data_IF_945002315615
#
_entry.id   IF_945002315615
#
_cell.length_a   1.000
_cell.length_b   1.000
_cell.length_c   1.000
_cell.angle_alpha   90.00
_cell.angle_beta   90.00
_cell.angle_gamma   90.00
#
_symmetry.space_group_name_H-M   'P 1'
#
loop_
_entity.id
_entity.type
_entity.pdbx_description
1 polymer ?
#
# COMPACT_ATOMS: atom_id res chain seq x y z
N UNK A 1 2.71 -14.84 5.51
CA UNK A 1 1.94 -13.80 5.71
C UNK A 1 1.49 -13.15 4.45
N UNK A 2 0.38 -12.54 5.22
CA UNK A 2 -0.46 -11.57 4.08
C UNK A 2 -1.24 -12.50 2.81
N UNK A 3 -2.12 -13.47 3.36
CA UNK A 3 -2.98 -14.07 2.35
C UNK A 3 -2.77 -15.02 1.18
N UNK A 4 -3.38 -14.94 0.34
CA UNK A 4 -3.43 -16.29 -1.06
C UNK A 4 -2.64 -15.14 -2.04
N UNK A 5 -3.81 -14.06 -2.33
CA UNK A 5 -3.64 -13.29 -3.30
C UNK A 5 -2.58 -12.79 -4.19
N UNK A 6 -1.44 -12.63 -3.82
CA UNK A 6 -0.13 -12.65 -4.19
C UNK A 6 0.92 -14.01 -4.59
N UNK A 7 -0.14 -15.33 -4.10
CA UNK A 7 0.64 -16.48 -4.65
C UNK A 7 -0.08 -17.06 -5.49
N UNK A 8 -1.43 -16.73 -6.40
CA UNK A 8 -1.59 -17.00 -7.41
C UNK A 8 -1.80 -16.22 -8.06
N UNK A 9 -1.84 -17.36 -9.31
CA UNK A 9 -2.33 -16.22 -11.16
C UNK A 9 -3.01 -15.54 -11.19
N UNK A 10 -3.36 -13.98 -11.61
CA UNK A 10 -4.20 -13.50 -12.40
C UNK A 10 -4.77 -13.45 -13.87
N UNK A 11 -5.95 -13.70 -13.95
CA UNK A 11 -6.11 -13.52 -15.31
C UNK A 11 -6.33 -12.14 -15.72
N UNK A 12 -5.68 -11.74 -16.75
CA UNK A 12 -6.25 -10.76 -17.73
C UNK A 12 -7.29 -10.81 -18.49
N UNK A 13 -8.39 -9.92 -18.18
CA UNK A 13 -9.34 -9.65 -18.24
C UNK A 13 -10.02 -9.11 -19.61
N UNK A 14 -9.67 -7.65 -19.42
CA UNK A 14 -9.17 -6.57 -19.92
C UNK A 14 -8.23 -5.97 -20.00
N UNK A 15 -7.88 -5.02 -21.02
CA UNK A 15 -6.53 -4.33 -21.34
C UNK A 15 -7.04 -3.19 -22.62
N UNK A 16 -7.21 -1.77 -22.51
CA UNK A 16 -6.88 -1.23 -23.56
C UNK A 16 -5.96 -0.21 -23.41
N UNK A 17 -5.39 0.82 -24.56
CA UNK A 17 -4.43 1.65 -24.40
C UNK A 17 -5.04 2.65 -25.39
N UNK A 18 -4.69 3.94 -24.96
CA UNK A 18 -4.76 5.37 -25.38
C UNK A 18 -3.70 6.28 -25.10
N UNK A 19 -3.76 7.87 -25.62
CA UNK A 19 -2.87 8.79 -25.55
C UNK A 19 -2.40 9.50 -24.14
N UNK A 20 -3.25 8.97 -23.38
CA UNK A 20 -3.32 9.20 -22.06
C UNK A 20 -3.00 8.03 -21.16
N UNK A 21 -2.69 7.00 -21.84
CA UNK A 21 -2.63 5.86 -21.14
C UNK A 21 -2.94 4.50 -21.02
N UNK A 22 -2.95 3.28 -20.22
CA UNK A 22 -2.94 2.11 -20.11
C UNK A 22 -3.94 1.72 -18.99
N UNK A 23 -5.47 1.20 -19.69
CA UNK A 23 -6.10 0.85 -18.48
C UNK A 23 -5.91 -0.64 -18.48
N UNK A 24 -6.09 -1.40 -17.44
CA UNK A 24 -5.50 -3.23 -17.32
C UNK A 24 -7.29 -3.56 -16.01
N UNK A 25 -7.26 -4.67 -16.17
CA UNK A 25 -8.53 -5.03 -15.39
C UNK A 25 -8.13 -6.64 -15.18
N UNK A 26 -7.41 -7.14 -14.09
CA UNK A 26 -7.07 -8.64 -13.79
C UNK A 26 -8.15 -9.28 -12.80
N UNK A 27 -8.33 -10.39 -12.51
CA UNK A 27 -9.25 -11.26 -12.24
C UNK A 27 -8.81 -12.58 -11.54
N UNK A 28 -8.89 -12.58 -10.35
CA UNK A 28 -8.80 -13.93 -9.91
C UNK A 28 -9.82 -14.47 -9.06
N UNK A 29 -10.18 -15.68 -9.33
CA UNK A 29 -10.95 -16.61 -8.88
C UNK A 29 -10.68 -17.87 -7.86
N UNK A 30 -11.38 -17.72 -6.83
CA UNK A 30 -11.15 -18.84 -5.88
C UNK A 30 -12.11 -19.24 -5.39
N UNK A 31 -12.78 -20.28 -5.78
CA UNK A 31 -14.19 -20.89 -5.09
C UNK A 31 -14.84 -19.76 -5.46
N UNK A 32 -15.70 -19.44 -3.89
CA UNK A 32 -16.84 -18.05 -3.72
C UNK A 32 -16.56 -17.15 -4.09
N UNK A 33 -15.09 -16.72 -4.17
CA UNK A 33 -14.15 -15.49 -3.70
C UNK A 33 -13.39 -15.11 -5.24
N UNK A 34 -13.97 -13.93 -5.58
CA UNK A 34 -13.56 -12.75 -6.42
C UNK A 34 -12.81 -11.74 -6.13
N UNK A 35 -11.71 -11.78 -6.92
CA UNK A 35 -11.12 -10.30 -6.53
C UNK A 35 -10.67 -9.34 -7.59
N UNK A 36 -10.99 -8.54 -8.03
CA UNK A 36 -10.91 -7.65 -9.66
C UNK A 36 -9.82 -6.48 -9.11
N UNK A 37 -9.06 -6.25 -10.08
CA UNK A 37 -7.94 -5.82 -9.72
C UNK A 37 -7.75 -4.44 -10.97
N UNK A 38 -8.47 -3.14 -11.00
CA UNK A 38 -8.36 -2.39 -11.94
C UNK A 38 -6.83 -1.34 -11.62
N UNK A 39 -6.10 -1.30 -12.93
CA UNK A 39 -4.95 -0.35 -13.13
C UNK A 39 -5.26 0.82 -14.02
N UNK A 40 -5.39 2.23 -13.85
CA UNK A 40 -5.32 3.46 -14.80
C UNK A 40 -4.22 3.65 -14.27
N UNK A 41 -3.10 3.54 -15.58
CA UNK A 41 -1.28 4.15 -15.76
C UNK A 41 -1.50 5.24 -16.87
N UNK A 42 -0.80 6.23 -16.54
CA UNK A 42 -0.82 7.46 -17.67
C UNK A 42 0.01 8.28 -16.96
N UNK A 43 -0.21 9.50 -16.60
CA UNK A 43 0.36 10.39 -15.71
C UNK A 43 0.38 10.27 -14.10
N UNK A 44 -0.69 9.49 -14.00
CA UNK A 44 -0.50 8.63 -12.31
C UNK A 44 -0.76 7.47 -12.37
N UNK A 45 -1.29 7.37 -11.48
CA UNK A 45 -1.40 5.55 -11.12
C UNK A 45 -2.65 5.03 -9.97
N UNK A 46 -3.45 5.20 -10.75
CA UNK A 46 -4.19 4.61 -10.29
C UNK A 46 -5.05 3.05 -9.77
N UNK A 47 -4.98 2.71 -8.92
CA UNK A 47 -5.09 0.96 -8.54
C UNK A 47 -6.53 0.85 -7.74
N UNK A 48 -7.30 -0.17 -7.97
CA UNK A 48 -8.60 -0.06 -7.67
C UNK A 48 -8.77 -1.76 -7.31
N UNK A 49 -8.86 -2.14 -6.00
CA UNK A 49 -8.95 -3.60 -6.21
C UNK A 49 -10.29 -3.61 -5.09
N UNK A 50 -11.07 -5.03 -5.46
CA UNK A 50 -12.23 -5.21 -5.35
C UNK A 50 -12.46 -6.70 -5.05
N UNK A 51 -13.46 -6.74 -3.83
CA UNK A 51 -13.05 -8.30 -3.48
C UNK A 51 -14.53 -8.78 -3.01
N UNK A 52 -15.33 -9.48 -4.01
CA UNK A 52 -16.58 -10.43 -3.65
C UNK A 52 -15.94 -11.75 -2.56
N UNK A 53 -17.09 -12.13 -1.82
CA UNK A 53 -17.03 -13.51 -1.07
C UNK A 53 -18.58 -13.24 -1.26
N UNK A 54 -18.97 -14.90 -2.23
CA UNK A 54 -20.07 -15.20 -2.45
C UNK A 54 -20.78 -16.15 -1.80
N UNK A 55 -21.03 -16.17 -0.68
CA UNK A 55 -21.34 -17.11 0.17
C UNK A 55 -22.34 -16.95 1.17
N UNK A 56 -23.38 -17.74 1.90
CA UNK A 56 -24.37 -17.68 2.72
C UNK A 56 -24.10 -17.19 4.40
N UNK A 57 -22.86 -17.55 4.59
CA UNK A 57 -21.83 -17.12 5.79
C UNK A 57 -21.06 -15.91 5.42
N UNK A 58 -21.22 -15.03 6.82
CA UNK A 58 -20.53 -13.74 7.08
C UNK A 58 -19.17 -14.18 7.19
N UNK A 59 -18.30 -13.61 6.17
CA UNK A 59 -16.78 -13.84 6.52
C UNK A 59 -15.91 -12.43 6.78
N UNK A 60 -15.17 -12.55 7.76
CA UNK A 60 -14.17 -11.61 7.92
C UNK A 60 -12.79 -11.69 6.87
N UNK A 61 -12.46 -10.89 6.46
CA UNK A 61 -11.02 -10.68 5.55
C UNK A 61 -10.70 -9.29 5.84
N UNK A 62 -9.84 -9.26 5.35
CA UNK A 62 -8.71 -7.72 4.91
C UNK A 62 -8.07 -8.00 3.62
N UNK A 63 -8.14 -6.63 2.88
CA UNK A 63 -7.22 -6.53 1.84
C UNK A 63 -6.10 -5.10 1.88
N UNK A 64 -5.41 -5.27 1.01
CA UNK A 64 -4.52 -4.18 1.08
C UNK A 64 -3.52 -4.64 -0.30
N UNK A 65 -3.41 -2.99 -0.60
CA UNK A 65 -2.19 -2.80 -2.06
C UNK A 65 -0.78 -2.57 -1.43
N UNK A 66 -0.01 -3.35 -1.37
CA UNK A 66 0.99 -3.17 -0.55
C UNK A 66 2.38 -2.70 -1.26
N UNK A 67 2.31 -1.26 -1.39
CA UNK A 67 3.21 -0.39 -2.61
C UNK A 67 4.55 -0.33 -1.96
N UNK A 68 5.50 -0.81 -3.09
CA UNK A 68 7.15 -0.63 -2.59
C UNK A 68 7.47 1.01 -3.61
N UNK A 69 7.67 2.16 -2.57
CA UNK A 69 8.29 2.99 -3.19
C UNK A 69 9.43 3.40 -3.23
N UNK A 70 9.91 2.72 -4.79
CA UNK A 70 11.41 3.76 -4.61
C UNK A 70 11.64 4.62 -4.73
N UNK A 71 12.58 5.19 -3.72
CA UNK A 71 13.37 6.53 -3.22
C UNK A 71 15.00 6.65 -3.40
N UNK A 72 15.35 7.85 -2.97
CA UNK A 72 16.60 8.11 -3.46
C UNK A 72 17.38 7.94 -2.38
N UNK A 73 16.92 8.10 -0.57
CA UNK A 73 17.84 7.70 0.16
C UNK A 73 16.94 7.80 1.30
N UNK A 74 16.53 6.55 2.37
CA UNK A 74 15.84 6.58 3.62
C UNK A 74 15.93 7.05 4.50
N UNK A 75 17.52 7.61 4.54
CA UNK A 75 17.76 8.44 6.02
C UNK A 75 17.14 10.17 5.24
N UNK A 76 17.13 10.92 4.21
CA UNK A 76 16.99 11.92 3.17
C UNK A 76 15.40 12.09 3.36
N UNK A 77 14.60 11.00 3.30
CA UNK A 77 13.18 10.94 2.65
C UNK A 77 12.38 11.45 4.08
N UNK A 78 10.79 11.71 3.79
CA UNK A 78 10.13 12.41 4.92
C UNK A 78 8.76 11.96 4.26
N UNK A 79 7.93 11.36 4.98
CA UNK A 79 6.46 11.24 5.16
C UNK A 79 5.89 12.12 5.64
N UNK A 80 4.92 12.98 4.71
CA UNK A 80 3.93 14.14 5.40
C UNK A 80 2.27 13.26 5.37
N UNK A 81 1.48 14.05 5.96
CA UNK A 81 0.26 13.74 6.16
C UNK A 81 -0.29 12.65 7.39
N UNK A 82 0.95 12.32 8.57
CA UNK A 82 0.56 11.62 9.54
C UNK A 82 0.69 12.81 10.70
N UNK A 83 0.71 13.73 10.59
CA UNK A 83 1.00 14.50 11.95
C UNK A 83 -0.84 14.20 12.76
N UNK A 84 -0.05 13.85 13.64
CA UNK A 84 -0.98 13.77 14.96
C UNK A 84 -2.29 12.00 14.69
N UNK A 85 -1.78 11.56 13.86
CA UNK A 85 -2.02 9.96 13.86
C UNK A 85 -1.90 9.61 14.47
N UNK A 86 -3.03 8.41 15.58
CA UNK A 86 -2.47 6.92 16.13
C UNK A 86 -2.22 6.41 15.72
N UNK A 87 -1.49 5.68 16.25
CA UNK A 87 -0.93 3.85 15.94
C UNK A 87 -0.28 2.95 16.50
N UNK A 88 0.22 2.11 16.04
CA UNK A 88 0.71 0.96 16.87
C UNK A 88 1.97 0.45 15.91
N UNK A 89 3.22 0.84 16.71
CA UNK A 89 4.77 0.30 16.55
C UNK A 89 4.64 -1.16 17.08
N UNK A 90 4.70 -1.82 15.63
CA UNK A 90 4.97 -3.34 16.18
C UNK A 90 6.39 -4.14 16.88
N UNK A 91 7.18 -2.83 15.96
CA UNK A 91 8.45 -3.77 16.44
C UNK A 91 8.84 -3.24 18.37
N UNK A 92 7.87 -1.90 18.30
CA UNK A 92 7.81 -1.81 20.01
C UNK A 92 6.98 -2.22 20.94
N UNK A 93 5.84 -3.08 20.34
CA UNK A 93 4.73 -3.10 20.36
C UNK A 93 3.78 -2.59 21.42
N UNK A 94 3.94 -0.94 20.96
CA UNK A 94 3.30 -0.11 21.64
C UNK A 94 2.82 1.23 20.93
N UNK A 95 1.48 1.61 21.53
CA UNK A 95 0.39 2.50 20.86
C UNK A 95 2.02 4.19 20.87
N UNK A 96 1.80 4.30 19.75
CA UNK A 96 1.84 5.54 18.96
C UNK A 96 1.41 6.90 18.60
N UNK A 97 1.72 8.21 18.59
CA UNK A 97 0.88 9.03 18.28
C UNK A 97 2.37 9.61 17.14
N UNK A 98 2.31 9.86 15.72
CA UNK A 98 2.85 10.34 14.98
C UNK A 98 3.21 12.15 15.27
N UNK A 99 4.13 12.49 15.49
CA UNK A 99 4.81 14.02 15.65
C UNK A 99 5.10 14.66 13.97
N UNK A 100 4.87 15.47 13.87
CA UNK A 100 5.29 16.02 12.35
C UNK A 100 5.23 15.12 11.34
N UNK A 101 6.41 15.12 9.91
CA UNK A 101 6.69 14.61 9.45
C UNK A 101 7.55 13.18 9.66
N UNK A 102 6.90 11.73 8.95
CA UNK A 102 7.88 10.62 9.33
C UNK A 102 9.03 10.33 8.88
N UNK A 103 10.20 10.40 9.37
CA UNK A 103 11.23 9.88 8.94
C UNK A 103 11.41 8.72 9.33
N UNK A 104 11.95 7.87 8.52
CA UNK A 104 12.29 6.53 8.91
C UNK A 104 13.75 6.45 9.06
N UNK A 105 13.95 5.75 10.81
CA UNK A 105 15.49 5.40 10.78
C UNK A 105 15.71 4.01 11.40
N UNK A 106 15.76 3.44 10.56
CA UNK A 106 16.73 1.79 10.64
C UNK A 106 14.87 0.93 10.22
N UNK A 107 14.41 0.24 11.11
CA UNK A 107 14.01 -0.46 11.14
C UNK A 107 12.36 0.56 10.77
N UNK A 108 11.58 0.19 10.42
CA UNK A 108 10.25 0.45 10.52
C UNK A 108 9.24 -0.34 10.43
N UNK A 109 7.94 -0.22 11.18
CA UNK A 109 6.69 -1.14 11.10
C UNK A 109 5.53 -0.88 11.76
N UNK A 110 4.97 0.38 11.30
CA UNK A 110 3.86 0.92 12.18
C UNK A 110 2.77 0.80 11.03
N UNK A 111 1.23 0.95 11.89
CA UNK A 111 0.35 1.21 11.75
C UNK A 111 -0.41 2.01 12.23
N UNK A 112 -1.05 3.08 10.76
CA UNK A 112 -1.70 4.11 12.12
C UNK A 112 -2.72 4.19 11.19
N UNK A 113 -4.11 4.58 12.02
CA UNK A 113 -5.28 4.45 12.11
C UNK A 113 -5.62 6.13 10.95
N UNK A 114 -5.39 6.38 9.87
CA UNK A 114 -5.55 7.23 9.02
C UNK A 114 -5.44 6.87 7.57
N UNK A 115 -7.08 8.00 7.19
CA UNK A 115 -7.70 7.99 5.77
C UNK A 115 -6.90 9.05 5.19
N UNK A 116 -6.97 9.04 4.28
CA UNK A 116 -6.40 10.37 3.34
C UNK A 116 -4.67 9.85 2.40
N UNK A 117 -4.74 10.69 1.89
CA UNK A 117 -3.31 11.18 1.11
C UNK A 117 -2.18 11.34 1.93
N UNK A 118 -0.94 10.89 2.06
CA UNK A 118 0.60 10.98 2.29
C UNK A 118 1.34 11.58 1.47
N UNK A 119 2.28 12.36 1.92
CA UNK A 119 3.26 13.00 0.82
C UNK A 119 4.44 12.03 1.29
N UNK A 120 4.93 11.94 -0.24
CA UNK A 120 6.49 11.54 -0.23
C UNK A 120 7.12 12.16 -0.34
N UNK A 121 8.39 13.21 0.17
CA UNK A 121 9.17 13.78 -0.04
C UNK A 121 10.75 13.31 -0.68
N UNK A 122 11.22 13.44 -1.45
CA UNK A 122 12.04 12.87 -1.44
C UNK A 122 13.50 13.40 -2.23
N UNK A 123 14.10 14.15 -1.13
CA UNK A 123 15.51 15.76 -1.77
C UNK A 123 16.14 15.09 -2.72
N UNK A 124 16.89 13.99 -2.64
CA UNK A 124 17.52 13.38 -3.83
C UNK A 124 16.99 13.11 -5.13
N UNK A 125 15.96 12.94 -5.17
CA UNK A 125 15.67 12.91 -6.63
C UNK A 125 14.61 13.93 -7.00
N UNK A 126 14.30 15.71 -6.08
CA UNK A 126 13.40 16.35 -6.23
C UNK A 126 12.37 16.34 -6.66
N UNK A 127 11.76 15.35 -5.90
CA UNK A 127 10.13 15.05 -6.30
C UNK A 127 9.78 15.12 -4.89
N UNK A 128 7.92 15.39 -5.28
CA UNK A 128 7.25 14.47 -4.24
C UNK A 128 6.20 13.25 -4.72
N UNK A 129 6.01 12.60 -4.39
CA UNK A 129 4.94 11.80 -4.38
C UNK A 129 3.83 11.87 -3.86
N UNK A 130 2.48 11.95 -4.59
CA UNK A 130 0.87 12.14 -3.75
C UNK A 130 0.69 10.71 -3.75
N UNK A 131 -0.03 10.29 -2.56
CA UNK A 131 0.20 8.79 -2.31
C UNK A 131 -1.76 8.45 -1.08
N UNK A 132 -2.15 8.40 -2.68
CA UNK A 132 -3.77 8.70 -2.14
C UNK A 132 -4.22 6.85 -1.62
N UNK A 133 -4.84 6.78 -0.35
CA UNK A 133 -4.90 5.65 -0.61
C UNK A 133 -6.24 5.12 -0.38
N UNK A 134 -7.31 6.29 -1.04
CA UNK A 134 -8.97 6.41 -0.68
C UNK A 134 -9.17 6.53 0.78
N UNK A 135 -10.30 5.66 0.14
CA UNK A 135 -11.35 5.42 1.94
C UNK A 135 -10.84 4.43 2.74
N UNK A 136 -9.40 3.58 2.63
CA UNK A 136 -8.54 2.98 3.36
C UNK A 136 -8.34 3.06 4.97
N UNK A 137 -8.43 2.94 6.25
CA UNK A 137 -8.34 3.06 7.51
C UNK A 137 -7.42 3.26 7.87
N UNK A 138 -6.39 2.77 7.60
CA UNK A 138 -5.47 2.03 7.95
C UNK A 138 -4.36 2.42 6.63
N UNK A 139 -3.02 3.37 7.51
CA UNK A 139 -1.94 3.48 6.81
C UNK A 139 -1.00 2.36 7.09
N UNK A 140 -0.21 1.87 6.17
CA UNK A 140 1.01 0.77 7.21
C UNK A 140 2.47 1.73 6.66
N UNK A 141 3.51 1.68 7.20
CA UNK A 141 4.85 2.58 6.89
C UNK A 141 5.41 1.17 7.52
N UNK A 142 6.77 1.04 6.28
CA UNK A 142 7.32 -0.66 6.88
C UNK A 142 8.16 -0.25 5.81
N UNK A 143 9.64 -0.74 6.76
CA UNK A 143 11.22 -0.20 6.42
C UNK A 143 11.76 -1.92 6.88
N UNK A 144 12.52 -2.83 6.48
CA UNK A 144 13.46 -3.56 6.96
C UNK A 144 14.99 -3.35 7.63
N UNK A 145 14.94 -1.82 7.58
CA UNK A 145 16.48 -1.12 8.20
C UNK A 145 17.66 -1.88 7.33
N UNK A 146 18.40 -2.06 8.08
CA UNK A 146 19.76 -2.22 7.77
C UNK A 146 20.22 -3.65 7.77
N UNK A 147 19.49 -4.72 8.08
CA UNK A 147 19.58 -5.84 8.53
C UNK A 147 19.09 -6.90 7.07
N UNK A 148 19.91 -7.69 6.13
CA UNK A 148 19.42 -8.51 5.40
C UNK A 148 18.13 -9.02 5.29
N UNK A 149 17.21 -9.22 4.71
CA UNK A 149 16.21 -9.67 4.75
C UNK A 149 16.55 -11.46 4.29
N UNK A 150 17.23 -12.19 6.07
CA UNK A 150 17.57 -13.47 6.22
C UNK A 150 16.11 -14.15 5.75
N UNK A 151 15.62 -14.86 4.90
CA UNK A 151 14.93 -16.06 4.76
C UNK A 151 13.67 -16.06 5.34
N UNK A 152 12.66 -15.75 3.89
CA UNK A 152 11.23 -15.83 3.99
C UNK A 152 11.44 -17.38 3.05
#
# INVERSE_FOLDING_TARGET
AHGWGRLLDWKLIDSSECEEGVSLHWRLQLWDWQVDLHAELGQGMELRLSTCHEDSEPCHFSHALHAYWRIGDVAEVALEGLDGAQGYDELSRQACQQQGELRVAGACQRVFEHAGAVQLQDPIWQRRLNIDTGDSPNTVVWHPGSRPLLGV
#
